data_IF_966529053171
#
_entry.id   IF_966529053171
#
_cell.length_a   1.000
_cell.length_b   1.000
_cell.length_c   1.000
_cell.angle_alpha   90.00
_cell.angle_beta   90.00
_cell.angle_gamma   90.00
#
_symmetry.space_group_name_H-M   'P 1'
#
loop_
_entity.id
_entity.type
_entity.pdbx_description
1 polymer ?
#
# COMPACT_ATOMS: atom_id res chain seq x y z
N UNK A 1 -11.20 17.86 -6.40
CA UNK A 1 -11.20 16.32 -6.07
C UNK A 1 -9.62 15.61 -6.70
N UNK A 2 -9.34 14.61 -6.23
CA UNK A 2 -8.25 13.55 -6.76
C UNK A 2 -8.71 12.89 -8.19
N UNK A 3 -7.45 13.25 -9.10
CA UNK A 3 -8.05 13.13 -10.80
C UNK A 3 -7.92 11.45 -10.76
N UNK A 4 -7.67 10.59 -9.93
CA UNK A 4 -7.85 9.22 -9.90
C UNK A 4 -9.02 9.08 -9.86
N UNK A 5 -9.63 10.04 -8.58
CA UNK A 5 -10.99 9.61 -8.32
C UNK A 5 -11.97 9.84 -9.52
N UNK A 6 -11.91 10.79 -10.37
CA UNK A 6 -12.58 11.54 -11.08
C UNK A 6 -12.83 10.55 -12.15
N UNK A 7 -11.53 10.00 -12.45
CA UNK A 7 -11.58 8.98 -13.49
C UNK A 7 -12.26 7.64 -13.06
N UNK A 8 -12.11 7.24 -12.26
CA UNK A 8 -13.04 6.21 -11.33
C UNK A 8 -14.59 6.16 -11.50
N UNK A 9 -14.88 7.43 -11.53
CA UNK A 9 -16.59 7.82 -10.99
C UNK A 9 -16.92 7.61 -12.78
N UNK A 10 -16.07 8.19 -13.91
CA UNK A 10 -16.36 8.92 -14.78
C UNK A 10 -15.92 7.49 -16.27
N UNK A 11 -15.01 6.90 -15.95
CA UNK A 11 -14.61 5.81 -17.00
C UNK A 11 -14.89 4.44 -16.02
N UNK A 12 -14.26 3.98 -15.28
CA UNK A 12 -14.14 2.90 -14.70
C UNK A 12 -15.22 2.40 -14.45
N UNK A 13 -16.48 2.74 -13.55
CA UNK A 13 -17.43 2.25 -12.81
C UNK A 13 -18.60 2.00 -14.09
N UNK A 14 -18.30 2.72 -15.14
CA UNK A 14 -19.34 2.09 -16.16
C UNK A 14 -18.71 0.94 -16.74
N UNK A 15 -17.38 0.76 -16.78
CA UNK A 15 -17.07 -0.54 -17.75
C UNK A 15 -16.83 -1.56 -16.65
N UNK A 16 -16.86 -1.37 -15.25
CA UNK A 16 -17.37 -2.42 -14.44
C UNK A 16 -18.29 -2.82 -14.40
N UNK A 17 -19.76 -2.07 -14.58
CA UNK A 17 -20.98 -2.37 -14.46
C UNK A 17 -21.36 -3.31 -15.88
N UNK A 18 -20.69 -2.77 -16.43
CA UNK A 18 -21.18 -3.64 -18.31
C UNK A 18 -20.34 -5.23 -17.71
N UNK A 19 -19.29 -4.94 -17.46
CA UNK A 19 -18.34 -6.27 -17.44
C UNK A 19 -19.06 -7.31 -16.64
N UNK A 20 -19.12 -6.76 -15.54
CA UNK A 20 -19.73 -8.07 -14.49
C UNK A 20 -21.26 -8.22 -14.09
N UNK A 21 -21.66 -6.96 -15.00
CA UNK A 21 -23.39 -6.71 -15.34
C UNK A 21 -24.33 -6.52 -13.80
N UNK A 22 -23.82 -5.85 -13.03
CA UNK A 22 -23.99 -5.24 -11.89
C UNK A 22 -25.61 -4.37 -11.96
N UNK A 23 -26.69 -5.00 -11.06
CA UNK A 23 -27.82 -3.90 -10.94
C UNK A 23 -27.77 -2.79 -10.42
N UNK A 24 -26.75 -2.48 -9.47
CA UNK A 24 -26.58 -1.24 -8.84
C UNK A 24 -25.15 -0.77 -8.80
N UNK A 25 -25.51 0.59 -8.94
CA UNK A 25 -23.57 1.26 -9.13
C UNK A 25 -23.11 1.22 -7.73
N UNK A 26 -23.72 0.87 -6.66
CA UNK A 26 -23.25 0.75 -5.15
C UNK A 26 -22.71 -0.78 -4.81
N UNK A 27 -22.86 -1.79 -6.10
CA UNK A 27 -22.23 -2.86 -5.74
C UNK A 27 -20.75 -3.10 -6.95
N UNK A 28 -20.54 -1.68 -7.55
CA UNK A 28 -19.36 -1.71 -8.11
C UNK A 28 -17.88 -1.94 -6.99
N UNK A 29 -17.33 -2.41 -7.35
CA UNK A 29 -16.00 -2.74 -6.41
C UNK A 29 -15.25 -1.31 -6.54
N UNK A 30 -14.78 -0.61 -5.29
CA UNK A 30 -14.07 0.47 -5.06
C UNK A 30 -13.43 0.67 -4.18
N UNK A 31 -11.91 0.94 -3.68
CA UNK A 31 -10.71 1.22 -2.94
C UNK A 31 -11.29 2.33 -2.14
N UNK A 32 -11.28 1.06 -0.71
CA UNK A 32 -12.12 1.22 0.75
C UNK A 32 -10.64 2.07 1.10
N UNK A 33 -9.30 1.48 1.40
CA UNK A 33 -8.31 1.52 2.41
C UNK A 33 -7.12 1.17 1.80
N UNK A 34 -5.66 2.18 2.08
CA UNK A 34 -4.55 1.91 1.91
C UNK A 34 -3.90 1.60 3.06
N UNK A 35 -3.56 0.39 3.11
CA UNK A 35 -2.48 -0.05 4.54
C UNK A 35 -0.84 0.33 4.33
N UNK A 36 -0.04 1.29 4.83
CA UNK A 36 1.20 0.95 4.19
C UNK A 36 1.92 0.31 5.95
N UNK A 37 2.90 -0.20 5.99
CA UNK A 37 3.01 -0.83 7.16
C UNK A 37 4.87 -1.28 6.66
N UNK A 38 5.70 -0.63 7.89
CA UNK A 38 7.08 -1.37 7.94
C UNK A 38 7.46 -2.01 9.27
N UNK A 39 7.50 -3.00 8.78
CA UNK A 39 8.14 -4.02 9.89
C UNK A 39 10.00 -3.71 10.36
N UNK A 40 9.98 -3.39 11.70
CA UNK A 40 11.53 -3.03 11.97
C UNK A 40 11.78 -3.76 13.15
N UNK A 41 12.31 -5.37 12.84
CA UNK A 41 12.93 -5.79 13.32
C UNK A 41 14.33 -5.25 14.18
N UNK A 42 14.93 -4.29 13.66
CA UNK A 42 15.78 -3.79 14.30
C UNK A 42 15.50 -2.86 15.28
N UNK A 43 14.56 -2.48 15.89
CA UNK A 43 13.74 -1.70 16.84
C UNK A 43 13.76 -1.63 17.79
N UNK A 44 14.11 -3.05 18.14
CA UNK A 44 14.13 -3.99 19.04
C UNK A 44 15.64 -3.17 19.88
N UNK A 45 16.50 -3.16 18.99
CA UNK A 45 18.42 -2.72 19.87
C UNK A 45 18.28 -1.54 19.81
N UNK A 46 17.58 -0.96 18.50
CA UNK A 46 17.50 0.81 18.49
C UNK A 46 16.59 1.51 18.09
N UNK A 47 16.00 2.26 19.36
CA UNK A 47 14.67 2.85 18.92
C UNK A 47 14.91 4.00 17.67
N UNK A 48 16.06 4.95 17.66
CA UNK A 48 16.36 5.46 16.86
C UNK A 48 15.66 4.78 15.47
N UNK A 49 15.74 3.61 14.80
CA UNK A 49 15.91 3.69 13.65
C UNK A 49 14.19 3.67 13.66
N UNK A 50 13.46 3.40 14.15
CA UNK A 50 11.92 3.47 14.06
C UNK A 50 11.36 4.56 14.09
N UNK A 51 12.35 5.93 14.84
CA UNK A 51 11.94 7.70 14.95
C UNK A 51 12.03 7.83 13.06
N UNK A 52 13.33 7.22 12.66
CA UNK A 52 14.22 7.46 11.08
C UNK A 52 12.52 6.92 10.53
N UNK A 53 12.07 5.85 10.37
CA UNK A 53 11.15 4.94 9.92
C UNK A 53 10.07 5.87 9.32
N UNK A 54 9.54 6.30 10.70
CA UNK A 54 8.45 6.65 10.79
C UNK A 54 8.10 7.99 9.91
N UNK A 55 9.07 8.81 10.32
CA UNK A 55 9.19 10.30 9.50
C UNK A 55 9.72 9.84 8.11
N UNK A 56 10.31 8.86 7.65
CA UNK A 56 9.63 8.53 6.66
C UNK A 56 8.53 8.31 5.63
N UNK A 57 8.26 7.49 6.77
CA UNK A 57 7.11 7.09 6.17
C UNK A 57 5.75 7.70 6.09
N UNK A 58 6.21 8.92 7.04
CA UNK A 58 4.96 10.30 7.13
C UNK A 58 5.14 11.33 6.06
N UNK A 59 6.77 11.03 5.22
CA UNK A 59 6.64 11.76 4.14
C UNK A 59 6.45 11.72 3.18
N UNK A 60 6.43 9.65 2.51
CA UNK A 60 6.10 9.09 1.54
C UNK A 60 4.22 8.99 1.76
N UNK A 61 3.55 8.88 3.38
CA UNK A 61 2.24 8.67 3.01
C UNK A 61 1.14 10.35 3.17
N UNK A 62 2.10 11.30 3.58
CA UNK A 62 1.57 12.81 3.95
C UNK A 62 0.85 12.71 5.04
N UNK A 63 1.12 12.06 6.16
CA UNK A 63 0.27 11.26 7.17
C UNK A 63 1.10 10.51 8.19
N UNK A 64 0.66 11.29 9.35
CA UNK A 64 1.80 10.67 10.47
C UNK A 64 1.23 8.93 10.86
N UNK A 65 2.79 8.28 10.91
CA UNK A 65 1.62 6.91 10.90
C UNK A 65 2.09 6.58 12.43
N UNK A 66 1.53 5.84 12.81
CA UNK A 66 1.67 5.01 14.21
C UNK A 66 2.41 3.95 14.69
N UNK A 67 3.14 3.71 15.87
CA UNK A 67 4.12 3.39 15.86
C UNK A 67 3.20 1.32 16.54
N UNK A 68 3.31 0.23 16.02
CA UNK A 68 3.08 -0.82 16.11
C UNK A 68 3.70 -0.98 17.10
N UNK A 69 3.84 -1.99 18.42
CA UNK A 69 3.77 -2.66 19.43
C UNK A 69 3.65 -4.26 18.99
N UNK A 70 4.34 -4.93 19.94
CA UNK A 70 4.26 -6.11 19.69
C UNK A 70 3.12 -6.77 20.66
N UNK A 71 2.20 -8.03 20.63
CA UNK A 71 0.91 -8.48 21.19
C UNK A 71 1.66 -9.71 22.04
N UNK A 72 2.74 -9.88 22.05
CA UNK A 72 3.19 -11.11 22.85
C UNK A 72 4.51 -11.34 22.99
N UNK A 73 5.10 -11.57 23.89
CA UNK A 73 6.35 -11.88 23.75
C UNK A 73 6.75 -13.27 23.19
N UNK A 74 8.25 -12.81 22.31
CA UNK A 74 8.97 -13.87 22.08
C UNK A 74 10.10 -14.24 22.50
N UNK A 75 10.49 -15.30 23.25
CA UNK A 75 12.13 -15.32 23.50
C UNK A 75 13.07 -15.40 22.60
N UNK A 76 12.70 -16.17 20.92
CA UNK A 76 13.62 -16.33 20.18
C UNK A 76 13.96 -14.97 19.38
N UNK A 77 13.14 -14.60 19.14
CA UNK A 77 13.82 -12.61 18.84
C UNK A 77 14.04 -11.79 19.90
N UNK A 78 14.09 -12.08 21.19
CA UNK A 78 14.25 -11.32 22.22
C UNK A 78 13.30 -10.21 22.46
N UNK A 79 12.27 -10.41 21.60
CA UNK A 79 11.29 -9.70 21.84
C UNK A 79 10.23 -9.05 23.19
N UNK A 80 9.53 -8.44 24.03
CA UNK A 80 9.05 -8.65 25.44
C UNK A 80 7.58 -7.74 24.40
N UNK A 81 6.23 -8.46 25.05
CA UNK A 81 4.79 -7.30 25.10
C UNK A 81 5.35 -5.74 25.21
N UNK A 82 4.73 -5.09 24.06
CA UNK A 82 4.55 -4.01 24.39
C UNK A 82 6.09 -2.87 23.91
N UNK A 83 6.95 -3.78 23.37
CA UNK A 83 7.93 -3.14 22.53
C UNK A 83 7.57 -2.66 21.06
N UNK A 84 7.93 -1.73 20.99
CA UNK A 84 7.62 -1.23 19.29
C UNK A 84 8.70 -1.79 18.62
N UNK A 85 8.00 -2.37 17.03
CA UNK A 85 8.40 -3.27 16.39
C UNK A 85 7.97 -3.00 15.12
N UNK A 86 7.40 -1.67 14.53
CA UNK A 86 7.42 -0.97 13.31
C UNK A 86 6.54 0.44 13.32
N UNK A 87 6.21 0.79 12.13
CA UNK A 87 4.96 1.82 12.25
C UNK A 87 4.17 1.40 10.65
N UNK A 88 2.69 2.06 11.20
CA UNK A 88 1.85 1.82 9.97
C UNK A 88 0.94 2.78 9.95
N UNK A 89 0.62 3.21 8.39
CA UNK A 89 -0.77 4.11 8.06
C UNK A 89 -1.33 3.80 7.20
N UNK A 90 -2.63 4.24 7.35
CA UNK A 90 -4.13 3.74 6.83
C UNK A 90 -4.24 5.00 6.18
N UNK A 91 -4.43 4.97 4.79
CA UNK A 91 -4.80 6.17 4.28
C UNK A 91 -6.50 5.45 3.37
N UNK A 92 -7.21 6.71 3.30
CA UNK A 92 -8.51 7.03 3.17
C UNK A 92 -8.93 7.95 2.20
N UNK A 93 -9.76 7.49 1.37
CA UNK A 93 -10.73 8.75 0.53
C UNK A 93 -9.54 9.78 -0.26
N UNK A 94 -9.27 11.08 -0.51
CA UNK A 94 -8.25 11.84 -1.32
C UNK A 94 -6.99 11.16 -1.22
N UNK A 95 -6.43 11.14 0.17
CA UNK A 95 -5.31 10.59 0.39
C UNK A 95 -4.52 9.37 -0.20
N UNK A 96 -5.69 8.48 -0.27
CA UNK A 96 -6.06 7.17 -0.57
C UNK A 96 -5.48 7.16 -2.11
N UNK A 97 -6.49 7.92 -2.93
CA UNK A 97 -6.13 8.00 -4.21
C UNK A 97 -5.05 8.77 -4.84
N UNK A 98 -4.34 10.23 -3.92
CA UNK A 98 -3.56 9.99 -4.77
C UNK A 98 -1.87 9.15 -4.43
N UNK A 99 -2.28 8.71 -3.20
CA UNK A 99 -1.29 7.87 -3.20
C UNK A 99 -1.54 7.02 -3.94
N UNK A 100 -2.36 6.33 -4.30
CA UNK A 100 -2.74 5.03 -5.38
C UNK A 100 -1.81 5.63 -6.64
N UNK A 101 -1.96 7.18 -7.16
CA UNK A 101 -1.57 7.25 -8.04
C UNK A 101 0.03 7.32 -8.38
N UNK A 102 0.36 7.83 -7.46
CA UNK A 102 2.21 7.98 -7.20
C UNK A 102 2.53 6.74 -7.25
N UNK A 103 2.09 5.61 -6.33
CA UNK A 103 2.50 4.12 -6.46
C UNK A 103 2.96 3.55 -7.83
N UNK A 104 1.50 4.08 -8.43
CA UNK A 104 1.60 3.49 -10.44
C UNK A 104 1.72 4.01 -10.72
N UNK A 105 2.17 4.92 -11.19
CA UNK A 105 2.48 6.26 -11.81
C UNK A 105 4.35 6.55 -12.14
N UNK A 106 4.34 6.52 -10.52
CA UNK A 106 5.74 7.16 -10.30
C UNK A 106 6.71 6.17 -9.25
N UNK A 107 6.12 5.60 -8.46
CA UNK A 107 7.10 4.25 -7.96
C UNK A 107 7.27 3.39 -8.39
N UNK A 108 6.46 2.42 -8.61
CA UNK A 108 6.68 1.57 -9.41
C UNK A 108 7.84 1.62 -10.40
N UNK A 109 7.61 2.86 -11.36
CA UNK A 109 8.34 2.97 -12.51
C UNK A 109 9.78 3.15 -12.48
N UNK A 110 10.09 3.04 -11.39
CA UNK A 110 11.32 3.64 -9.99
C UNK A 110 11.94 2.40 -9.90
N UNK A 111 11.30 1.20 -9.79
CA UNK A 111 11.62 0.18 -9.47
C UNK A 111 12.91 -0.53 -10.19
N UNK A 112 13.76 -0.90 -9.75
CA UNK A 112 14.36 -1.25 -10.96
C UNK A 112 14.01 -3.09 -11.31
N UNK A 113 14.36 -3.01 -12.76
CA UNK A 113 14.04 -4.16 -13.30
C UNK A 113 12.51 -4.19 -13.14
N UNK A 114 11.96 -3.81 -13.35
CA UNK A 114 10.36 -3.55 -13.09
C UNK A 114 9.51 -4.94 -14.41
N UNK A 115 9.15 -6.05 -13.87
CA UNK A 115 8.47 -6.35 -15.03
C UNK A 115 6.83 -6.75 -14.46
N UNK A 116 6.25 -5.53 -14.03
CA UNK A 116 5.06 -5.85 -13.61
C UNK A 116 4.96 -6.88 -12.26
N UNK A 117 3.71 -6.07 -11.33
CA UNK A 117 3.29 -6.81 -10.51
C UNK A 117 2.55 -8.45 -10.60
N UNK A 118 2.92 -8.71 -9.35
CA UNK A 118 2.28 -10.43 -9.26
C UNK A 118 0.74 -10.08 -9.39
N UNK A 119 -0.14 -10.80 -10.09
CA UNK A 119 -1.53 -10.55 -10.77
C UNK A 119 -2.04 -12.08 -9.51
N UNK A 120 -1.30 -12.85 -8.58
CA UNK A 120 -1.57 -13.92 -7.56
C UNK A 120 -1.72 -13.35 -5.88
N UNK A 121 -1.24 -12.32 -5.79
CA UNK A 121 -1.34 -11.79 -4.35
C UNK A 121 -2.50 -10.63 -3.81
N UNK A 122 -3.07 -11.29 -4.80
CA UNK A 122 -4.85 -11.23 -3.66
C UNK A 122 -5.10 -11.97 -2.97
N UNK A 123 -6.13 -12.25 -1.82
CA UNK A 123 -6.22 -12.69 -0.47
C UNK A 123 -7.91 -13.48 -0.25
N UNK A 124 -7.96 -13.88 -1.71
CA UNK A 124 -9.34 -14.63 -2.04
C UNK A 124 -11.18 -13.72 -1.65
N UNK A 125 -11.03 -12.26 -1.46
CA UNK A 125 -11.55 -11.35 -1.42
C UNK A 125 -11.71 -10.47 -2.06
N UNK A 126 -10.69 -10.13 -3.23
CA UNK A 126 -10.34 -8.55 -3.90
C UNK A 126 -9.51 -8.21 -3.33
N UNK A 127 -8.44 -8.19 -2.23
CA UNK A 127 -8.03 -7.26 -1.63
C UNK A 127 -6.31 -7.85 -1.90
N UNK A 128 -5.74 -6.65 -2.49
CA UNK A 128 -4.22 -6.85 -3.38
C UNK A 128 -2.89 -6.22 -2.37
N UNK A 129 -2.11 -7.59 -1.90
CA UNK A 129 -0.84 -6.93 -0.83
C UNK A 129 0.39 -6.97 -2.31
N UNK A 130 1.25 -5.68 -1.64
CA UNK A 130 2.53 -5.34 -2.58
C UNK A 130 3.32 -5.64 -1.86
N UNK A 131 4.64 -6.31 -1.10
CA UNK A 131 5.83 -6.12 -0.54
C UNK A 131 6.54 -5.55 -2.08
N UNK A 132 7.28 -3.92 -1.48
CA UNK A 132 8.60 -3.47 -1.51
C UNK A 132 9.78 -3.22 -0.95
N UNK A 133 10.72 -3.45 -1.99
CA UNK A 133 12.07 -4.11 -1.02
C UNK A 133 13.04 -2.59 -0.81
N UNK A 134 12.24 -1.67 -1.21
CA UNK A 134 13.73 -0.25 -1.08
C UNK A 134 12.12 0.86 -1.25
N UNK A 135 12.38 1.32 -0.31
CA UNK A 135 11.20 2.03 -0.24
C UNK A 135 11.78 3.57 -0.73
N UNK A 136 12.95 3.94 -1.00
CA UNK A 136 13.55 5.15 -1.91
C UNK A 136 13.25 5.38 -3.79
N UNK A 137 11.97 4.49 -4.13
CA UNK A 137 11.29 4.62 -5.13
C UNK A 137 10.39 5.72 -4.92
N UNK A 138 10.41 6.14 -3.82
CA UNK A 138 9.23 6.97 -3.52
C UNK A 138 10.34 8.58 -3.81
N UNK A 139 9.67 9.44 -4.14
CA UNK A 139 10.20 10.96 -4.69
C UNK A 139 10.38 11.84 -3.72
N UNK A 140 9.82 11.16 -2.53
CA UNK A 140 10.12 12.13 -1.18
C UNK A 140 10.97 11.91 -0.49
N UNK A 141 11.82 10.78 -0.73
CA UNK A 141 12.91 10.11 0.28
C UNK A 141 14.02 10.60 -0.37
N UNK A 142 14.65 11.05 0.41
CA UNK A 142 16.51 11.85 -0.10
C UNK A 142 17.15 10.59 0.69
N UNK A 143 17.91 10.40 -0.62
CA UNK A 143 18.95 9.10 -0.79
C UNK A 143 19.79 9.51 0.56
N UNK A 144 20.30 10.72 0.83
CA UNK A 144 21.36 11.27 1.55
C UNK A 144 21.35 11.35 2.76
N UNK A 145 19.96 11.01 2.95
CA UNK A 145 19.24 11.05 4.96
C UNK A 145 18.68 9.58 4.98
N UNK A 146 19.27 8.50 4.30
CA UNK A 146 18.73 7.51 4.70
C UNK A 146 19.46 7.06 5.51
N UNK A 147 19.40 6.23 6.96
CA UNK A 147 20.73 5.56 7.61
C UNK A 147 20.75 3.93 7.23
N UNK A 148 19.45 3.78 6.28
CA UNK A 148 19.59 2.17 5.87
C UNK A 148 17.85 2.11 4.84
N UNK A 149 18.12 1.34 3.86
CA UNK A 149 17.12 0.78 3.04
C UNK A 149 16.21 0.13 3.46
N UNK A 150 15.07 0.36 3.70
CA UNK A 150 13.78 -0.39 4.41
C UNK A 150 12.69 -0.88 3.25
N UNK A 151 12.23 -1.98 3.56
CA UNK A 151 10.80 -2.95 3.18
C UNK A 151 9.46 -1.97 3.16
N UNK A 152 8.91 -1.96 2.80
CA UNK A 152 7.39 -1.58 2.78
C UNK A 152 6.68 -2.63 2.22
N UNK A 153 5.53 -2.91 2.82
CA UNK A 153 4.20 -3.33 2.46
C UNK A 153 3.20 -2.78 2.25
N UNK A 154 2.52 -2.78 0.90
CA UNK A 154 1.14 -2.13 0.96
C UNK A 154 0.44 -3.07 0.62
N UNK A 155 -1.11 -2.78 1.53
CA UNK A 155 -1.82 -4.08 1.49
C UNK A 155 -3.23 -2.79 0.80
N UNK A 156 -4.07 -3.30 -0.57
CA UNK A 156 -4.86 -2.55 -0.76
C UNK A 156 -6.43 -3.17 -0.36
N UNK A 157 -7.28 -2.50 0.19
CA UNK A 157 -8.23 -3.19 0.53
C UNK A 157 -9.49 -2.13 -0.17
N UNK A 158 -10.18 -3.39 -1.17
CA UNK A 158 -10.89 -2.96 -1.94
C UNK A 158 -12.82 -3.81 -1.50
N UNK A 159 -13.53 -2.73 -1.98
CA UNK A 159 -15.00 -3.66 -1.35
C UNK A 159 -15.61 -4.84 -2.56
N UNK A 160 -14.53 -5.37 -3.36
CA UNK A 160 -14.54 -6.51 -3.94
C UNK A 160 -14.89 -7.57 -3.41
N UNK A 161 -15.96 -8.45 -3.88
CA UNK A 161 -16.46 -9.75 -3.38
C UNK A 161 -14.76 -11.24 -3.97
N UNK A 162 -14.66 -11.16 -5.05
CA UNK A 162 -13.38 -11.59 -5.64
C UNK A 162 -12.66 -11.05 -6.16
N UNK A 163 -11.81 -12.19 -6.49
CA UNK A 163 -10.29 -11.45 -6.62
C UNK A 163 -9.91 -10.97 -8.04
N UNK A 164 -11.12 -11.74 -9.06
CA UNK A 164 -11.36 -11.36 -10.08
C UNK A 164 -11.62 -9.89 -10.53
N UNK A 165 -13.02 -9.36 -9.38
CA UNK A 165 -13.76 -8.18 -9.58
C UNK A 165 -12.38 -6.91 -9.31
N UNK A 166 -12.03 -7.55 -8.36
CA UNK A 166 -10.31 -7.08 -7.03
C UNK A 166 -9.13 -6.49 -8.58
N UNK A 167 -9.03 -7.63 -9.25
CA UNK A 167 -7.80 -7.58 -10.09
C UNK A 167 -8.59 -6.50 -11.37
N UNK A 168 -9.31 -6.61 -12.20
CA UNK A 168 -10.48 -5.54 -13.07
C UNK A 168 -10.27 -4.74 -12.21
N UNK A 169 -10.87 -4.17 -11.36
CA UNK A 169 -10.51 -2.59 -10.61
C UNK A 169 -9.66 -2.21 -10.87
N UNK A 170 -8.21 -2.94 -9.81
CA UNK A 170 -6.92 -2.26 -10.07
C UNK A 170 -6.19 -2.71 -11.39
N UNK A 171 -6.46 -3.52 -12.14
CA UNK A 171 -6.25 -2.92 -13.59
C UNK A 171 -6.86 -2.01 -14.40
N UNK A 172 -8.14 -1.55 -14.57
CA UNK A 172 -8.50 -0.30 -15.03
C UNK A 172 -8.25 0.80 -14.32
N UNK A 173 -7.52 0.76 -13.20
CA UNK A 173 -6.89 1.93 -12.23
C UNK A 173 -5.63 1.89 -12.19
N UNK A 174 -5.59 0.90 -13.81
CA UNK A 174 -3.87 1.20 -14.07
C UNK A 174 -2.41 0.05 -13.30
N UNK A 175 -2.97 -0.92 -12.42
CA UNK A 175 -1.97 -1.40 -12.11
C UNK A 175 -1.55 -2.08 -13.30
N UNK A 176 -0.12 -2.25 -13.01
CA UNK A 176 1.01 -2.81 -14.09
C UNK A 176 0.96 -4.51 -13.78
N UNK A 177 -0.21 -5.04 -13.80
CA UNK A 177 0.64 -6.62 -13.37
C UNK A 177 1.15 -7.57 -14.41
N UNK A 178 2.09 -8.42 -14.28
CA UNK A 178 2.71 -9.37 -15.11
C UNK A 178 1.67 -10.24 -15.60
N UNK A 179 1.84 -10.41 -17.06
CA UNK A 179 1.20 -11.84 -17.21
C UNK A 179 1.36 -12.93 -17.29
#
# INVERSE_FOLDING_TARGET
MSQLKDIYDKEIVPKLMETFKYKNIMQVPALEKIILNMGLGEAIQNIKVLDSAAEELKAIAGQRPVITRAKKSIAAFKLREGMPIGCMVTLRRKRMYDFYYKLVNIALARVRDFRGVSGKAFDGRGNYSLGIKEHIIFPEIDYDKIDKIKGLNISIVTTARTDEEGRQLLGLMGMPFRN
#
